data_IF_813443034324
#
_entry.id   IF_813443034324
#
_cell.length_a   1.000
_cell.length_b   1.000
_cell.length_c   1.000
_cell.angle_alpha   90.00
_cell.angle_beta   90.00
_cell.angle_gamma   90.00
#
_symmetry.space_group_name_H-M   'P 1'
#
loop_
_entity.id
_entity.type
_entity.pdbx_description
1 polymer ?
#
# COMPACT_ATOMS: atom_id res chain seq x y z
N UNK A 1 -14.44 -71.44 -9.31
CA UNK A 1 -12.80 -71.15 -10.03
C UNK A 1 -12.94 -69.51 -9.94
N UNK A 2 -11.95 -68.70 -9.15
CA UNK A 2 -11.48 -67.35 -8.92
C UNK A 2 -12.12 -65.86 -9.33
N UNK A 3 -12.41 -65.46 -8.25
CA UNK A 3 -12.72 -63.94 -8.18
C UNK A 3 -11.37 -63.31 -8.46
N UNK A 4 -11.62 -61.74 -8.96
CA UNK A 4 -10.22 -60.79 -9.01
C UNK A 4 -11.00 -59.68 -7.92
N UNK A 5 -9.73 -59.88 -7.08
CA UNK A 5 -9.31 -58.53 -6.21
C UNK A 5 -10.07 -57.25 -6.43
N UNK A 6 -10.71 -56.73 -5.51
CA UNK A 6 -11.38 -55.21 -5.90
C UNK A 6 -10.06 -54.61 -4.98
N UNK A 7 -9.17 -53.92 -4.74
CA UNK A 7 -8.02 -52.88 -4.78
C UNK A 7 -9.47 -51.97 -4.31
N UNK A 8 -9.28 -51.72 -3.10
CA UNK A 8 -9.76 -50.42 -2.23
C UNK A 8 -8.31 -49.64 -2.21
N UNK A 9 -8.41 -48.37 -3.04
CA UNK A 9 -7.57 -47.57 -2.60
C UNK A 9 -8.43 -46.84 -1.44
N UNK A 10 -7.64 -47.04 0.05
CA UNK A 10 -7.39 -46.35 1.17
C UNK A 10 -6.90 -44.78 1.06
N UNK A 11 -7.81 -44.09 0.80
CA UNK A 11 -7.63 -42.66 1.20
C UNK A 11 -7.39 -41.87 2.59
N UNK A 12 -6.80 -42.10 3.12
CA UNK A 12 -6.13 -41.36 4.56
C UNK A 12 -6.16 -39.80 4.64
N UNK A 13 -7.33 -39.66 5.52
CA UNK A 13 -7.07 -37.93 5.88
C UNK A 13 -6.22 -37.69 5.80
N UNK A 14 -5.19 -36.88 5.73
CA UNK A 14 -4.14 -35.88 6.19
C UNK A 14 -4.62 -35.30 7.46
N UNK A 15 -4.53 -35.87 8.46
CA UNK A 15 -4.37 -34.96 9.68
C UNK A 15 -3.76 -34.05 9.84
N UNK A 16 -3.62 -32.75 9.84
CA UNK A 16 -2.33 -31.45 9.91
C UNK A 16 -2.77 -31.03 11.67
N UNK A 17 -1.69 -31.72 12.59
CA UNK A 17 -1.60 -31.50 13.70
C UNK A 17 -0.76 -30.55 13.41
N UNK A 18 -1.27 -29.24 14.23
CA UNK A 18 -0.39 -28.34 14.68
C UNK A 18 0.02 -27.87 15.48
N UNK A 19 1.74 -28.26 15.52
CA UNK A 19 2.06 -28.18 16.97
C UNK A 19 2.57 -27.06 17.29
N UNK A 20 2.86 -25.95 17.64
CA UNK A 20 3.06 -24.56 17.66
C UNK A 20 4.85 -24.98 16.92
N UNK A 21 5.60 -25.80 17.92
CA UNK A 21 6.83 -25.92 17.30
C UNK A 21 7.30 -26.30 16.42
N UNK A 22 6.68 -27.03 15.37
CA UNK A 22 7.40 -27.55 14.33
C UNK A 22 7.74 -26.08 12.95
N UNK A 23 8.08 -24.92 13.26
CA UNK A 23 8.65 -23.61 12.65
C UNK A 23 10.13 -24.59 12.04
N UNK A 24 10.63 -24.86 11.59
CA UNK A 24 11.46 -25.23 10.66
C UNK A 24 12.30 -24.14 9.71
N UNK A 25 13.10 -23.14 9.74
CA UNK A 25 13.75 -22.58 8.43
C UNK A 25 13.53 -23.33 7.51
N UNK A 26 12.53 -22.66 6.31
CA UNK A 26 12.86 -22.89 4.87
C UNK A 26 12.01 -24.20 4.29
N UNK A 27 10.43 -24.63 5.45
CA UNK A 27 9.53 -25.34 5.01
C UNK A 27 8.64 -24.53 3.79
N UNK A 28 8.39 -24.71 2.62
CA UNK A 28 7.97 -24.22 1.78
C UNK A 28 6.07 -24.40 2.08
N UNK A 29 5.38 -23.63 2.17
CA UNK A 29 4.10 -23.93 2.68
C UNK A 29 3.45 -23.33 1.30
N UNK A 30 2.16 -24.05 0.80
CA UNK A 30 1.87 -23.68 -0.53
C UNK A 30 -0.16 -23.41 -0.16
N UNK A 31 -0.58 -22.28 -0.49
CA UNK A 31 -2.14 -21.76 0.33
C UNK A 31 -3.07 -23.32 -0.53
N UNK A 32 -3.60 -24.00 0.02
CA UNK A 32 -4.16 -24.86 -0.69
C UNK A 32 -5.21 -24.84 -1.31
N UNK A 33 -4.76 -25.93 -2.68
CA UNK A 33 -5.95 -25.03 -4.41
C UNK A 33 -4.99 -24.27 -4.96
N UNK A 34 -3.99 -23.58 -4.54
CA UNK A 34 -2.87 -22.97 -5.54
C UNK A 34 -1.62 -22.85 -5.28
N UNK A 35 -1.11 -22.17 -6.82
CA UNK A 35 0.51 -22.26 -6.74
C UNK A 35 0.96 -21.50 -5.92
N UNK A 36 0.27 -20.55 -5.10
CA UNK A 36 0.66 -19.62 -3.82
C UNK A 36 1.35 -19.95 -2.83
N UNK A 37 2.77 -19.22 -2.59
CA UNK A 37 3.68 -19.61 -1.68
C UNK A 37 3.15 -18.45 -0.69
N UNK A 38 3.27 -19.44 0.82
CA UNK A 38 2.89 -18.87 2.10
C UNK A 38 5.05 -18.21 2.31
N UNK A 39 5.65 -17.73 2.73
CA UNK A 39 6.66 -17.22 3.49
C UNK A 39 6.57 -16.92 4.77
N UNK A 40 7.65 -17.56 5.85
CA UNK A 40 7.46 -17.12 6.96
C UNK A 40 8.87 -16.21 6.88
N UNK A 41 8.50 -15.44 8.44
CA UNK A 41 9.65 -14.18 8.37
C UNK A 41 10.64 -13.34 7.35
N UNK A 42 9.53 -13.12 6.41
CA UNK A 42 9.81 -12.43 5.57
C UNK A 42 10.29 -10.78 5.95
N UNK A 43 11.32 -10.30 5.67
CA UNK A 43 11.70 -8.82 5.87
C UNK A 43 10.77 -7.78 5.14
N UNK A 44 9.90 -7.12 5.57
CA UNK A 44 9.43 -5.88 5.34
C UNK A 44 9.98 -5.06 4.72
N UNK A 45 11.46 -4.49 5.32
CA UNK A 45 11.75 -3.86 5.11
C UNK A 45 12.16 -3.56 3.28
N UNK A 46 12.13 -4.85 2.93
CA UNK A 46 12.51 -5.06 1.40
C UNK A 46 10.64 -4.45 0.30
N UNK A 47 9.84 -4.52 1.03
CA UNK A 47 8.39 -4.25 0.64
C UNK A 47 7.89 -3.00 1.06
N UNK A 48 8.41 -1.97 1.64
CA UNK A 48 8.44 -0.90 2.22
C UNK A 48 9.53 0.31 1.28
N UNK A 49 8.84 1.87 0.94
CA UNK A 49 9.67 2.58 0.76
C UNK A 49 10.18 3.37 1.79
N UNK A 50 10.63 3.25 2.31
CA UNK A 50 11.28 3.59 3.70
C UNK A 50 12.52 2.80 4.03
N UNK A 51 12.14 1.68 3.13
CA UNK A 51 13.23 0.23 3.80
C UNK A 51 13.86 -0.03 5.01
N UNK A 52 12.46 0.32 5.61
CA UNK A 52 13.17 -0.15 7.28
C UNK A 52 11.68 -1.54 7.40
N UNK A 53 11.64 -2.03 8.19
CA UNK A 53 10.58 -3.01 9.07
C UNK A 53 11.15 -4.50 9.30
N UNK A 54 10.93 -4.55 10.52
CA UNK A 54 11.46 -5.84 10.62
C UNK A 54 10.22 -7.67 10.17
N UNK A 55 10.08 -8.38 10.37
CA UNK A 55 9.62 -9.70 9.51
C UNK A 55 8.14 -9.40 9.37
N UNK A 56 7.38 -10.29 8.70
CA UNK A 56 6.00 -10.46 8.60
C UNK A 56 6.24 -11.92 9.03
N UNK A 57 5.30 -12.27 9.97
CA UNK A 57 5.22 -13.60 10.96
C UNK A 57 4.59 -14.69 9.49
N UNK A 58 3.88 -14.31 8.86
CA UNK A 58 3.70 -14.64 7.73
C UNK A 58 3.07 -13.81 6.59
N UNK A 59 3.56 -14.39 5.21
CA UNK A 59 3.62 -13.64 4.04
C UNK A 59 3.20 -14.12 3.15
N UNK A 60 2.17 -13.79 2.35
CA UNK A 60 1.63 -14.02 0.81
C UNK A 60 1.47 -13.05 -0.33
N UNK A 61 1.75 -13.89 -1.78
CA UNK A 61 1.28 -12.51 -2.67
C UNK A 61 0.39 -13.35 -3.71
N UNK A 62 -1.09 -12.84 -3.68
CA UNK A 62 -1.70 -13.83 -4.77
C UNK A 62 -1.18 -13.22 -5.22
N UNK A 63 -1.93 -13.80 -7.02
CA UNK A 63 -1.80 -13.34 -7.86
C UNK A 63 -3.16 -13.43 -9.14
N UNK A 64 -4.04 -13.99 -7.99
CA UNK A 64 -5.55 -13.75 -8.75
C UNK A 64 -6.95 -14.00 -7.58
N UNK A 65 -7.64 -14.06 -7.74
CA UNK A 65 -8.80 -14.00 -6.53
C UNK A 65 -9.48 -14.69 -5.96
N UNK A 66 -8.90 -16.30 -6.41
CA UNK A 66 -9.02 -17.18 -5.72
C UNK A 66 -7.95 -17.64 -5.11
N UNK A 67 -6.48 -17.12 -5.31
CA UNK A 67 -5.52 -17.16 -4.22
C UNK A 67 -5.65 -16.31 -3.04
N UNK A 68 -6.64 -14.70 -3.62
CA UNK A 68 -6.41 -14.06 -2.65
C UNK A 68 -7.46 -14.56 -1.65
N UNK A 69 -8.66 -15.39 -2.28
CA UNK A 69 -9.71 -16.02 -1.22
C UNK A 69 -8.87 -16.75 -0.53
N UNK A 70 -8.23 -17.44 -0.85
CA UNK A 70 -7.60 -18.88 0.14
C UNK A 70 -6.75 -18.52 0.78
N UNK A 71 -5.96 -17.23 0.45
CA UNK A 71 -5.53 -16.36 1.71
C UNK A 71 -6.50 -16.20 3.19
N UNK A 72 -7.72 -15.43 2.64
CA UNK A 72 -8.13 -14.85 3.95
C UNK A 72 -8.42 -16.99 4.92
N UNK A 73 -9.11 -17.15 3.78
CA UNK A 73 -9.41 -18.83 4.61
C UNK A 73 -8.27 -19.25 5.08
N UNK A 74 -6.89 -19.53 4.43
CA UNK A 74 -5.67 -19.76 5.43
C UNK A 74 -5.54 -19.30 6.91
N UNK A 75 -6.06 -17.86 6.86
CA UNK A 75 -5.60 -16.99 8.02
C UNK A 75 -6.72 -17.42 9.37
N UNK A 76 -8.00 -17.93 8.14
CA UNK A 76 -9.03 -17.36 9.23
C UNK A 76 -8.70 -18.85 10.19
N UNK A 77 -8.62 -20.25 9.02
CA UNK A 77 -8.31 -21.29 9.94
C UNK A 77 -7.03 -21.71 10.76
N UNK A 78 -6.32 -20.38 10.43
CA UNK A 78 -4.71 -20.68 11.47
C UNK A 78 -5.15 -19.74 12.82
N UNK A 79 -6.26 -19.09 12.99
CA UNK A 79 -6.41 -17.75 13.51
C UNK A 79 -5.45 -17.09 13.62
N UNK A 80 -5.51 -16.31 12.36
CA UNK A 80 -4.14 -15.34 12.25
C UNK A 80 -4.96 -14.21 12.07
N UNK A 81 -4.51 -12.66 12.28
CA UNK A 81 -4.29 -11.25 11.68
C UNK A 81 -4.11 -11.80 11.00
N UNK A 82 -4.92 -10.44 9.60
CA UNK A 82 -4.49 -10.03 8.27
C UNK A 82 -4.22 -9.04 8.29
N UNK A 83 -2.76 -8.34 7.68
CA UNK A 83 -2.16 -7.21 7.49
C UNK A 83 -2.70 -7.14 6.08
N UNK A 84 -2.98 -5.94 5.48
CA UNK A 84 -2.88 -6.22 3.48
C UNK A 84 -2.05 -4.81 2.84
N UNK A 85 -1.02 -5.60 2.48
CA UNK A 85 0.51 -4.43 1.99
C UNK A 85 0.24 -4.66 0.39
N UNK A 86 0.01 -3.38 0.39
CA UNK A 86 -0.08 -2.43 -1.32
C UNK A 86 1.66 -2.19 -1.61
N UNK A 87 1.57 -1.31 -2.15
CA UNK A 87 3.46 -0.92 -2.81
C UNK A 87 4.21 -0.98 -1.36
N UNK A 88 3.66 -0.66 -0.52
CA UNK A 88 4.45 0.29 1.25
C UNK A 88 4.71 1.32 0.97
N UNK A 89 4.52 1.93 0.45
CA UNK A 89 4.68 3.61 -0.25
C UNK A 89 4.23 4.93 0.67
N UNK A 90 3.78 4.17 2.15
CA UNK A 90 2.84 5.13 2.97
C UNK A 90 2.71 4.19 4.48
N UNK A 91 3.81 3.21 4.46
CA UNK A 91 3.99 2.54 5.90
C UNK A 91 5.01 3.05 6.55
N UNK A 92 5.07 2.95 7.78
CA UNK A 92 6.42 2.50 8.51
C UNK A 92 5.92 1.10 9.32
N UNK A 93 6.76 0.38 9.46
CA UNK A 93 6.39 -1.16 9.81
C UNK A 93 7.80 -1.21 11.20
N UNK A 94 7.00 -1.48 12.68
CA UNK A 94 7.99 -1.80 13.17
C UNK A 94 9.24 -2.63 13.08
N UNK A 95 10.43 -2.36 13.54
CA UNK A 95 11.93 -3.20 13.26
C UNK A 95 10.90 -4.68 14.48
N UNK A 96 10.32 -4.67 15.08
CA UNK A 96 9.88 -6.11 15.66
C UNK A 96 9.07 -7.11 14.62
N UNK A 97 8.81 -6.30 13.36
CA UNK A 97 8.07 -7.03 12.42
C UNK A 97 6.42 -7.03 12.69
N UNK A 98 5.45 -8.00 12.07
CA UNK A 98 3.99 -7.54 12.13
C UNK A 98 3.70 -8.98 12.20
N UNK A 99 3.00 -9.53 13.63
CA UNK A 99 2.58 -10.72 13.57
C UNK A 99 1.00 -11.23 13.00
N UNK A 100 0.65 -12.30 12.66
CA UNK A 100 -0.16 -12.93 11.58
C UNK A 100 0.24 -12.78 10.12
N UNK A 101 -0.70 -12.46 9.15
CA UNK A 101 -0.51 -12.94 7.87
C UNK A 101 -0.83 -11.60 7.10
N UNK A 102 0.53 -11.57 6.53
CA UNK A 102 0.57 -9.75 5.23
C UNK A 102 0.17 -10.70 4.15
N UNK A 103 -0.61 -10.13 4.12
CA UNK A 103 -1.13 -10.24 2.05
C UNK A 103 -0.43 -9.39 1.28
N UNK A 104 0.14 -9.53 0.49
CA UNK A 104 0.66 -8.71 -0.83
C UNK A 104 0.04 -8.91 -2.12
N UNK A 105 -0.25 -6.95 -2.25
CA UNK A 105 -1.57 -7.16 -3.93
C UNK A 105 -0.93 -6.62 -4.71
N UNK A 106 0.97 -6.78 -4.75
CA UNK A 106 2.03 -6.74 -6.31
C UNK A 106 1.65 -7.45 -7.00
N UNK A 107 1.38 -8.27 -7.17
CA UNK A 107 0.96 -9.19 -8.04
C UNK A 107 -0.57 -9.28 -8.62
N UNK A 108 -1.52 -8.76 -8.13
CA UNK A 108 -2.83 -8.55 -8.56
C UNK A 108 -3.07 -7.52 -9.48
N UNK A 109 -2.50 -8.00 -11.05
CA UNK A 109 -2.36 -7.18 -11.82
C UNK A 109 -3.09 -7.13 -12.83
N UNK A 110 -3.91 -6.04 -13.55
CA UNK A 110 -4.72 -6.08 -14.74
C UNK A 110 -5.07 -4.31 -14.96
N UNK A 111 -4.96 -4.12 -16.47
CA UNK A 111 -5.55 -2.59 -16.42
C UNK A 111 -6.42 -3.30 -18.04
N UNK A 112 -7.37 -2.76 -17.92
CA UNK A 112 -8.45 -2.53 -19.35
C UNK A 112 -9.09 -1.17 -19.91
N UNK A 113 -8.37 -0.53 -20.84
CA UNK A 113 -9.63 0.55 -21.66
C UNK A 113 -10.49 0.54 -22.15
N UNK A 114 -11.62 0.63 -21.75
CA UNK A 114 -12.40 0.34 -22.63
C UNK A 114 -12.91 2.24 -23.43
N UNK A 115 -12.28 2.13 -25.04
CA UNK A 115 -12.52 3.33 -25.78
C UNK A 115 -14.57 4.12 -25.54
N UNK A 116 -15.02 3.15 -25.35
CA UNK A 116 -16.67 3.77 -25.33
C UNK A 116 -17.31 4.27 -24.61
N UNK A 117 -16.61 3.76 -23.60
CA UNK A 117 -17.13 4.30 -22.10
C UNK A 117 -16.29 5.62 -21.14
N UNK A 118 -14.56 5.17 -21.86
CA UNK A 118 -13.89 5.89 -21.33
C UNK A 118 -13.58 6.10 -20.12
N UNK A 119 -14.11 4.34 -19.44
CA UNK A 119 -13.60 4.27 -17.94
C UNK A 119 -12.31 3.51 -18.17
N UNK A 120 -11.46 3.57 -17.39
CA UNK A 120 -10.60 2.25 -16.91
C UNK A 120 -10.55 1.24 -16.08
N UNK A 121 -10.26 0.61 -16.01
CA UNK A 121 -10.26 -0.61 -14.94
C UNK A 121 -8.88 -1.10 -14.47
N UNK A 122 -8.60 -0.87 -13.15
CA UNK A 122 -7.16 -1.49 -13.02
C UNK A 122 -7.08 -2.26 -11.18
N UNK A 123 -6.28 -3.28 -11.51
CA UNK A 123 -6.50 -4.15 -10.63
C UNK A 123 -5.79 -3.53 -9.55
N UNK A 124 -6.07 -3.76 -8.02
CA UNK A 124 -5.09 -3.25 -6.91
C UNK A 124 -3.33 -3.29 -6.42
N UNK A 125 -2.86 -4.00 -7.52
CA UNK A 125 -1.69 -4.46 -7.69
C UNK A 125 -1.10 -3.37 -8.47
N UNK A 126 -1.68 -2.47 -9.98
CA UNK A 126 -1.61 -1.54 -10.53
C UNK A 126 -0.61 -0.40 -10.04
N UNK A 127 0.77 -0.41 -10.30
CA UNK A 127 1.39 0.93 -9.99
C UNK A 127 0.82 1.91 -10.21
N UNK A 128 0.20 2.99 -9.46
CA UNK A 128 -0.58 4.04 -9.57
C UNK A 128 0.33 5.38 -10.74
N UNK A 129 1.64 5.41 -10.59
CA UNK A 129 2.48 6.59 -11.79
C UNK A 129 2.13 5.47 -12.99
N UNK A 130 2.10 3.87 -12.89
CA UNK A 130 2.36 3.58 -15.10
C UNK A 130 0.91 3.40 -15.29
N UNK A 131 0.10 3.16 -13.75
CA UNK A 131 -1.31 4.09 -14.96
C UNK A 131 -1.64 5.05 -15.86
N UNK A 132 -1.39 6.24 -14.98
CA UNK A 132 -0.95 7.57 -15.18
C UNK A 132 -0.42 7.49 -16.74
N UNK A 133 0.98 7.15 -16.95
CA UNK A 133 1.41 6.86 -18.18
C UNK A 133 0.84 6.07 -19.24
N UNK A 134 0.02 4.86 -18.99
CA UNK A 134 -0.57 4.14 -19.91
C UNK A 134 -2.11 4.87 -20.52
N UNK A 135 -2.65 6.15 -19.44
CA UNK A 135 -3.51 6.49 -19.81
C UNK A 135 -3.23 8.26 -20.80
N UNK A 136 -1.72 8.80 -20.32
CA UNK A 136 -1.30 9.46 -21.40
C UNK A 136 -0.90 8.93 -22.59
N UNK A 137 -0.32 8.08 -22.34
CA UNK A 137 0.05 7.54 -24.08
C UNK A 137 -1.02 6.95 -25.07
N UNK A 138 -2.10 7.32 -24.24
CA UNK A 138 -3.88 7.07 -24.93
C UNK A 138 -4.39 8.12 -25.84
N UNK A 139 -3.56 9.66 -24.95
CA UNK A 139 -4.68 10.70 -24.87
C UNK A 139 -5.76 10.44 -24.00
N UNK A 140 -5.84 10.07 -23.15
CA UNK A 140 -6.93 10.01 -21.72
C UNK A 140 -6.65 10.57 -20.77
N UNK A 141 -6.90 11.60 -20.61
CA UNK A 141 -7.00 13.24 -19.27
C UNK A 141 -7.69 12.53 -18.31
N UNK A 142 -7.16 12.90 -17.18
CA UNK A 142 -6.97 13.02 -15.88
C UNK A 142 -6.62 12.09 -14.65
N UNK A 143 -5.40 11.74 -15.12
CA UNK A 143 -4.70 10.73 -14.11
C UNK A 143 -3.40 11.49 -14.06
N UNK A 144 -2.89 12.48 -14.85
CA UNK A 144 -1.69 13.07 -15.07
C UNK A 144 -1.29 13.70 -13.63
N UNK A 145 -2.10 14.19 -12.70
CA UNK A 145 -1.60 13.88 -11.49
C UNK A 145 -1.07 12.71 -10.48
N UNK A 146 -1.41 11.94 -11.27
CA UNK A 146 -0.91 10.73 -9.68
C UNK A 146 0.04 9.84 -10.39
N UNK A 147 0.91 10.48 -11.89
CA UNK A 147 2.08 10.16 -12.06
C UNK A 147 3.63 9.69 -11.02
N UNK A 148 3.18 10.99 -9.99
CA UNK A 148 4.98 10.86 -9.05
C UNK A 148 3.90 10.46 -8.04
N UNK A 149 3.44 9.98 -7.48
CA UNK A 149 2.77 9.03 -6.51
C UNK A 149 2.73 7.82 -6.40
N UNK A 150 3.81 8.00 -5.25
CA UNK A 150 4.52 5.89 -5.49
C UNK A 150 2.95 5.43 -4.88
N UNK A 151 3.07 4.30 -4.99
CA UNK A 151 2.00 3.14 -4.98
C UNK A 151 1.62 2.08 -5.65
N UNK A 152 0.80 1.75 -4.90
CA UNK A 152 -0.61 0.73 -5.28
C UNK A 152 -2.44 1.50 -6.12
N UNK A 153 -2.90 1.40 -7.17
CA UNK A 153 -4.44 1.37 -7.25
C UNK A 153 -5.07 1.35 -6.35
N UNK A 154 -5.03 0.11 -5.45
CA UNK A 154 -5.59 -0.16 -4.23
C UNK A 154 -5.62 1.17 -2.84
N UNK A 155 -4.31 0.72 -2.77
CA UNK A 155 -3.40 1.62 -1.95
C UNK A 155 -3.87 3.33 -2.01
N UNK A 156 -3.84 3.30 -3.36
CA UNK A 156 -4.36 5.07 -3.68
C UNK A 156 -5.66 5.03 -3.72
N UNK A 157 -6.83 4.14 -3.91
CA UNK A 157 -8.32 4.15 -3.64
C UNK A 157 -8.13 4.19 -1.59
N UNK A 158 -8.07 3.15 -1.05
CA UNK A 158 -7.71 3.32 0.04
C UNK A 158 -7.49 4.34 0.66
N UNK A 159 -6.90 5.35 0.99
CA UNK A 159 -5.83 7.15 1.22
C UNK A 159 -6.70 7.73 0.87
N UNK A 160 -7.49 7.98 -0.62
CA UNK A 160 -8.12 9.15 -1.44
C UNK A 160 -6.68 9.69 -1.91
N UNK A 161 -5.82 8.97 -2.74
CA UNK A 161 -4.11 9.85 -2.34
C UNK A 161 -5.19 11.05 -4.02
N UNK A 162 -4.01 11.88 -3.59
CA UNK A 162 -4.24 12.97 -4.94
C UNK A 162 -3.03 13.93 -4.43
N UNK A 163 -2.78 14.74 -5.85
CA UNK A 163 -1.71 15.77 -5.95
C UNK A 163 -2.66 16.68 -6.90
N UNK A 164 -1.70 18.09 -6.87
CA UNK A 164 -1.88 19.34 -7.82
C UNK A 164 -3.52 19.23 -8.06
N UNK A 165 -4.19 19.75 -6.80
CA UNK A 165 -5.62 19.61 -6.66
C UNK A 165 -6.84 18.97 -7.12
N UNK A 166 -6.15 17.08 -7.27
CA UNK A 166 -6.77 16.27 -7.94
C UNK A 166 -6.72 15.27 -6.97
N UNK A 167 -7.26 14.00 -6.92
CA UNK A 167 -7.90 12.62 -5.92
C UNK A 167 -8.06 11.94 -6.69
N UNK A 168 -8.13 11.14 -6.04
CA UNK A 168 -8.71 9.45 -6.16
C UNK A 168 -10.43 9.52 -6.57
N UNK A 169 -11.33 10.41 -5.82
CA UNK A 169 -12.43 10.77 -5.87
C UNK A 169 -13.01 11.19 -6.68
N UNK A 170 -12.40 12.01 -7.49
CA UNK A 170 -12.48 12.81 -8.45
C UNK A 170 -13.03 11.83 -9.63
N UNK A 171 -12.48 10.95 -10.07
CA UNK A 171 -12.62 10.43 -11.23
C UNK A 171 -12.71 8.99 -10.89
N UNK A 172 -12.80 8.52 -9.39
CA UNK A 172 -13.39 7.09 -9.22
C UNK A 172 -14.92 6.86 -9.37
N UNK A 173 -15.26 5.72 -10.49
CA UNK A 173 -16.54 5.14 -10.37
C UNK A 173 -16.95 4.12 -9.69
N UNK A 174 -16.08 3.48 -9.31
CA UNK A 174 -16.65 2.43 -8.36
C UNK A 174 -15.13 1.47 -8.12
N UNK A 175 -15.13 1.10 -7.08
CA UNK A 175 -14.13 -0.20 -6.49
C UNK A 175 -14.79 -1.49 -6.35
N UNK A 176 -13.99 -3.12 -6.31
CA UNK A 176 -14.57 -3.66 -6.12
C UNK A 176 -14.00 -4.18 -4.98
N UNK A 177 -14.45 -4.62 -3.55
CA UNK A 177 -13.75 -4.82 -2.24
C UNK A 177 -13.87 -6.09 -1.80
N UNK A 178 -12.90 -6.89 -1.53
CA UNK A 178 -13.31 -8.36 -0.78
C UNK A 178 -13.13 -8.16 0.70
N UNK A 179 -14.21 -8.52 1.39
CA UNK A 179 -14.27 -8.85 2.84
C UNK A 179 -13.39 -9.79 3.68
N UNK A 180 -13.03 -10.22 4.69
CA UNK A 180 -12.44 -11.05 5.52
C UNK A 180 -13.74 -12.12 5.05
N UNK A 181 -14.77 -11.84 4.93
CA UNK A 181 -15.81 -12.97 4.83
C UNK A 181 -15.64 -13.43 3.55
N UNK A 182 -14.67 -13.12 2.95
CA UNK A 182 -14.96 -13.50 1.09
C UNK A 182 -16.19 -12.91 -0.12
N UNK A 183 -17.15 -12.38 0.31
CA UNK A 183 -17.96 -11.76 0.16
C UNK A 183 -17.36 -10.55 -0.89
N UNK A 184 -17.49 -10.58 -2.39
CA UNK A 184 -17.05 -9.15 -3.15
C UNK A 184 -18.24 -8.05 -3.11
N UNK A 185 -17.76 -7.14 -2.72
CA UNK A 185 -18.86 -5.81 -3.29
C UNK A 185 -18.24 -5.04 -3.87
N UNK A 186 -19.39 -4.18 -4.66
CA UNK A 186 -19.01 -3.33 -5.25
C UNK A 186 -19.14 -1.44 -4.93
N UNK A 187 -18.22 -0.68 -4.32
CA UNK A 187 -18.56 0.36 -3.57
C UNK A 187 -18.43 1.51 -4.65
N UNK A 188 -19.27 2.72 -4.32
CA UNK A 188 -19.20 3.89 -5.01
C UNK A 188 -18.40 4.74 -4.16
N UNK A 189 -17.98 6.24 -4.41
CA UNK A 189 -17.36 6.58 -3.97
C UNK A 189 -17.67 7.41 -2.82
N UNK A 190 -19.10 7.85 -3.08
CA UNK A 190 -20.12 8.00 -1.52
C UNK A 190 -20.04 7.13 -0.51
N UNK A 191 -20.24 5.32 -0.81
CA UNK A 191 -20.23 4.37 0.27
C UNK A 191 -18.85 4.57 0.78
N UNK A 192 -17.80 4.61 0.02
CA UNK A 192 -15.87 5.22 0.16
C UNK A 192 -15.91 6.19 1.43
N UNK A 193 -17.14 7.43 1.69
CA UNK A 193 -16.82 8.17 2.72
C UNK A 193 -15.95 8.77 2.35
N UNK A 194 -14.80 9.30 1.19
CA UNK A 194 -14.11 10.05 0.99
C UNK A 194 -13.99 11.53 1.79
N UNK A 195 -12.82 11.67 2.23
CA UNK A 195 -12.35 13.00 3.12
C UNK A 195 -11.34 13.19 2.62
N UNK A 196 -10.31 14.27 2.95
CA UNK A 196 -8.68 14.39 2.95
C UNK A 196 -7.81 13.35 3.33
N UNK A 197 -7.51 12.67 2.46
CA UNK A 197 -6.85 11.29 2.44
C UNK A 197 -7.21 10.09 3.71
N UNK A 198 -8.78 10.45 3.28
CA UNK A 198 -9.61 8.98 3.97
C UNK A 198 -10.29 8.32 3.59
N UNK A 199 -10.51 7.30 3.65
CA UNK A 199 -11.92 6.75 3.57
C UNK A 199 -12.17 5.72 4.26
N UNK A 200 -13.53 4.82 4.46
CA UNK A 200 -13.80 3.87 5.27
C UNK A 200 -13.29 2.83 5.36
N UNK A 201 -12.42 2.63 4.24
CA UNK A 201 -11.67 0.99 4.15
C UNK A 201 -10.33 0.82 4.84
N UNK A 202 -10.05 2.52 5.41
CA UNK A 202 -8.55 2.40 6.36
C UNK A 202 -8.98 2.03 7.59
N UNK A 203 -8.40 0.84 8.11
CA UNK A 203 -8.63 0.11 9.68
C UNK A 203 -9.19 -1.21 9.13
N UNK A 204 -10.00 -1.13 8.01
CA UNK A 204 -10.85 -2.12 7.55
C UNK A 204 -9.89 -3.59 7.57
N UNK A 205 -10.35 -4.88 7.34
CA UNK A 205 -9.75 -5.74 6.63
C UNK A 205 -9.96 -5.88 5.45
N UNK A 206 -11.26 -5.33 4.83
CA UNK A 206 -11.36 -5.43 3.87
C UNK A 206 -10.47 -4.88 2.12
N UNK A 207 -10.12 -5.83 1.56
CA UNK A 207 -9.04 -5.36 -0.10
C UNK A 207 -9.77 -4.98 -1.36
N UNK A 208 -9.24 -3.88 -1.53
CA UNK A 208 -9.57 -3.34 -3.01
C UNK A 208 -8.78 -4.33 -3.54
N UNK A 209 -9.30 -5.09 -4.54
CA UNK A 209 -9.16 -5.99 -5.80
C UNK A 209 -8.98 -5.21 -7.40
N UNK A 210 -10.08 -4.39 -7.76
CA UNK A 210 -10.03 -3.69 -8.58
C UNK A 210 -10.72 -2.07 -8.71
N UNK A 211 -10.20 -1.06 -8.96
CA UNK A 211 -10.97 0.03 -9.17
C UNK A 211 -11.50 0.69 -10.80
N UNK A 212 -12.60 1.34 -10.96
CA UNK A 212 -12.57 1.66 -12.27
C UNK A 212 -12.64 3.03 -12.58
N UNK A 213 -12.05 3.61 -13.03
CA UNK A 213 -11.98 5.47 -13.28
C UNK A 213 -12.17 5.66 -14.58
N UNK A 214 -12.77 6.91 -14.25
CA UNK A 214 -13.83 8.17 -15.83
C UNK A 214 -12.69 9.07 -15.99
N UNK A 215 -11.89 8.27 -17.39
CA UNK A 215 -11.26 9.34 -18.05
C UNK A 215 -12.24 9.84 -18.82
N UNK A 216 -11.14 10.68 -19.74
CA UNK A 216 -11.63 11.71 -21.20
C UNK A 216 -10.61 11.44 -22.34
N UNK A 217 -10.98 10.33 -22.94
CA UNK A 217 -10.45 9.60 -24.20
C UNK A 217 -10.32 10.68 -25.18
N UNK A 218 -9.60 10.71 -26.25
CA UNK A 218 -9.90 11.24 -27.75
C UNK A 218 -8.86 12.81 -27.53
N UNK A 219 -8.00 13.05 -26.25
CA UNK A 219 -7.46 13.91 -26.57
C UNK A 219 -5.92 13.87 -27.28
N UNK A 220 -5.16 15.04 -27.88
CA UNK A 220 -3.63 14.62 -28.19
C UNK A 220 -3.22 13.87 -27.52
N UNK A 221 -2.18 12.87 -27.57
CA UNK A 221 -1.48 11.88 -26.30
C UNK A 221 -0.07 12.63 -26.27
N UNK A 222 -0.04 13.81 -27.14
CA UNK A 222 1.34 14.76 -26.66
C UNK A 222 1.48 15.71 -26.00
N UNK A 223 0.00 16.33 -25.77
CA UNK A 223 -0.44 17.44 -24.63
C UNK A 223 -0.26 16.76 -23.32
N UNK A 224 -1.16 15.45 -23.39
CA UNK A 224 -1.74 14.59 -22.15
C UNK A 224 0.26 14.21 -21.41
N UNK A 225 0.87 13.63 -22.22
CA UNK A 225 2.08 13.61 -22.03
C UNK A 225 2.74 14.72 -21.64
N UNK A 226 3.03 15.97 -22.04
CA UNK A 226 3.05 17.21 -21.84
C UNK A 226 2.96 17.30 -20.56
N UNK A 227 1.81 17.32 -20.36
CA UNK A 227 0.99 17.80 -19.00
C UNK A 227 1.59 16.32 -17.78
N UNK A 228 1.49 15.47 -18.26
CA UNK A 228 1.93 14.15 -17.32
C UNK A 228 3.38 14.25 -16.52
N UNK A 229 4.22 14.75 -17.69
CA UNK A 229 5.56 14.71 -17.51
C UNK A 229 6.12 16.23 -16.62
N UNK A 230 5.25 17.67 -16.62
CA UNK A 230 5.65 18.75 -16.57
C UNK A 230 5.04 18.24 -14.82
N UNK A 231 4.08 17.49 -14.37
CA UNK A 231 3.12 16.99 -12.91
C UNK A 231 4.67 16.20 -12.53
N UNK A 232 5.41 15.22 -12.86
CA UNK A 232 6.84 14.46 -12.24
C UNK A 232 7.67 15.05 -12.16
N UNK A 233 8.28 16.16 -13.07
CA UNK A 233 9.54 17.36 -12.95
C UNK A 233 9.03 18.15 -11.90
N UNK A 234 7.94 18.46 -11.17
CA UNK A 234 7.60 19.51 -10.84
C UNK A 234 7.82 18.96 -9.74
N UNK A 235 7.41 17.49 -9.10
CA UNK A 235 7.38 16.72 -7.91
C UNK A 235 9.07 16.32 -7.34
N UNK A 236 9.87 15.87 -9.12
CA UNK A 236 11.43 15.92 -8.64
C UNK A 236 11.80 17.00 -8.35
N UNK A 237 11.78 17.93 -8.70
CA UNK A 237 12.32 19.22 -8.09
C UNK A 237 12.22 19.76 -6.67
N UNK A 238 10.95 19.34 -6.10
CA UNK A 238 10.30 19.81 -5.04
C UNK A 238 10.59 18.94 -3.66
N UNK A 239 10.76 17.61 -3.86
CA UNK A 239 10.90 16.69 -3.37
C UNK A 239 12.04 15.58 -3.53
N UNK A 240 12.50 15.54 -2.47
CA UNK A 240 13.73 14.26 -2.18
C UNK A 240 13.36 12.76 -2.87
N UNK A 241 13.38 12.32 -3.77
CA UNK A 241 13.71 11.48 -4.77
C UNK A 241 14.84 10.06 -4.38
N UNK A 242 15.83 10.95 -4.06
CA UNK A 242 17.50 10.24 -3.81
C UNK A 242 17.56 9.55 -3.40
N UNK A 243 16.74 9.59 -2.05
CA UNK A 243 17.01 8.27 -0.76
C UNK A 243 15.43 7.71 -0.39
N UNK A 244 15.13 6.89 0.59
CA UNK A 244 14.10 6.34 0.56
C UNK A 244 13.61 6.82 1.66
N UNK A 245 12.29 7.37 1.20
CA UNK A 245 11.33 7.83 2.02
C UNK A 245 9.89 7.18 1.99
N UNK A 246 8.89 7.63 2.67
CA UNK A 246 7.58 7.48 2.46
C UNK A 246 6.61 8.50 1.86
N UNK A 247 7.25 9.49 1.23
CA UNK A 247 6.35 10.49 0.91
C UNK A 247 6.36 11.47 2.17
N UNK A 248 5.72 12.73 2.01
CA UNK A 248 4.69 13.51 3.27
C UNK A 248 4.44 12.59 4.49
N UNK A 249 5.20 13.15 5.49
CA UNK A 249 4.21 12.22 6.79
C UNK A 249 3.47 12.77 7.80
N UNK A 250 3.42 14.05 7.79
CA UNK A 250 2.46 14.11 7.98
C UNK A 250 1.35 15.05 7.40
N UNK A 251 -0.39 14.92 7.54
CA UNK A 251 -1.26 15.87 7.50
C UNK A 251 -1.34 17.14 7.07
N UNK A 252 -1.85 18.07 6.20
CA UNK A 252 -1.49 19.78 6.14
C UNK A 252 -2.83 19.77 7.43
N UNK A 253 -2.24 20.65 8.77
CA UNK A 253 -3.30 20.94 9.23
C UNK A 253 -3.69 22.29 8.99
N UNK A 254 -5.29 22.48 8.41
CA UNK A 254 -5.43 23.98 8.44
C UNK A 254 -5.42 25.38 9.35
N UNK A 255 -5.16 26.14 8.99
CA UNK A 255 -4.99 26.34 7.69
C UNK A 255 -3.43 26.31 7.07
N UNK A 256 -2.33 25.87 7.96
CA UNK A 256 -0.94 25.55 7.87
C UNK A 256 -0.64 24.56 6.51
N UNK A 257 0.26 24.17 6.28
CA UNK A 257 1.25 22.96 5.95
C UNK A 257 2.22 22.50 6.93
N UNK A 258 2.26 21.31 6.74
CA UNK A 258 2.98 20.35 8.06
C UNK A 258 4.54 20.94 7.78
N UNK A 259 4.75 20.88 6.13
CA UNK A 259 6.17 20.95 6.00
C UNK A 259 6.59 22.88 6.35
N UNK A 260 5.85 23.60 6.27
CA UNK A 260 6.28 25.09 6.46
C UNK A 260 6.38 25.12 8.14
N UNK A 261 5.19 24.56 8.60
CA UNK A 261 5.62 24.46 10.59
C UNK A 261 6.52 23.66 11.04
N UNK A 262 7.24 22.44 10.35
CA UNK A 262 8.41 22.04 10.45
C UNK A 262 9.97 22.98 10.43
N UNK A 263 9.59 23.67 9.14
CA UNK A 263 10.80 24.15 8.47
C UNK A 263 11.08 25.18 9.50
N UNK A 264 10.17 26.28 9.82
CA UNK A 264 9.90 27.05 10.30
C UNK A 264 10.10 27.06 12.08
N UNK A 265 9.89 25.81 12.44
CA UNK A 265 10.62 25.29 13.76
C UNK A 265 12.09 24.54 13.94
N UNK A 266 12.52 24.71 12.82
CA UNK A 266 14.22 24.57 12.08
C UNK A 266 14.57 23.32 12.35
N UNK A 267 14.37 22.30 12.18
CA UNK A 267 14.28 21.02 11.97
C UNK A 267 14.51 20.21 10.97
N UNK A 268 14.78 21.01 9.55
CA UNK A 268 15.52 20.80 8.62
C UNK A 268 16.60 19.95 8.33
N UNK A 269 17.04 18.66 8.20
CA UNK A 269 18.46 18.40 8.76
C UNK A 269 18.37 17.59 10.10
N UNK A 270 17.85 17.81 10.94
CA UNK A 270 17.16 17.04 11.93
C UNK A 270 17.46 15.48 12.13
N UNK A 271 18.42 14.99 12.90
CA UNK A 271 18.75 13.37 12.41
C UNK A 271 18.40 12.74 13.49
N UNK A 272 17.81 11.36 13.72
CA UNK A 272 17.94 10.62 14.95
C UNK A 272 18.70 9.40 14.18
N UNK A 273 19.27 8.53 14.46
CA UNK A 273 20.23 7.60 14.47
C UNK A 273 20.01 7.58 12.70
N UNK A 274 19.76 6.51 11.59
CA UNK A 274 20.06 7.10 10.35
C UNK A 274 18.87 7.64 9.56
N UNK A 275 17.57 8.22 10.38
CA UNK A 275 16.42 8.78 10.28
C UNK A 275 16.76 10.70 10.00
N UNK A 276 16.47 10.64 8.90
CA UNK A 276 16.63 12.45 9.32
C UNK A 276 15.60 13.42 7.91
N UNK A 277 14.87 14.54 8.86
CA UNK A 277 14.19 15.28 8.37
C UNK A 277 14.67 15.90 6.99
N UNK A 278 14.29 15.70 5.78
CA UNK A 278 14.36 16.22 4.57
C UNK A 278 14.76 17.96 4.56
N UNK A 279 16.24 17.91 4.28
CA UNK A 279 16.82 19.57 3.86
C UNK A 279 15.76 20.01 2.77
N UNK A 280 15.34 19.37 1.58
CA UNK A 280 14.40 19.73 0.32
C UNK A 280 13.17 20.27 0.83
N UNK A 281 12.88 19.30 1.33
CA UNK A 281 11.10 19.57 2.06
C UNK A 281 10.76 18.60 3.42
N UNK A 282 10.46 19.69 4.24
CA UNK A 282 10.34 19.31 5.90
C UNK A 282 9.66 18.32 6.02
N UNK A 283 8.40 17.86 5.31
CA UNK A 283 7.63 17.32 5.65
C UNK A 283 7.82 15.77 5.12
N UNK A 284 8.74 15.39 4.73
CA UNK A 284 9.62 13.77 4.81
C UNK A 284 10.56 13.81 5.38
N UNK A 285 10.66 12.38 6.26
CA UNK A 285 11.97 11.93 6.40
C UNK A 285 12.32 10.90 5.27
N UNK A 286 13.63 10.92 5.62
CA UNK A 286 14.85 10.24 5.08
C UNK A 286 15.19 8.91 5.63
N UNK A 287 15.31 8.10 4.79
CA UNK A 287 16.51 6.48 5.49
C UNK A 287 17.77 6.72 4.64
N UNK A 288 18.62 7.48 5.41
CA UNK A 288 20.44 8.17 4.88
C UNK A 288 21.00 6.99 4.62
N UNK A 289 20.48 6.15 4.92
CA UNK A 289 21.41 4.65 5.66
C UNK A 289 21.17 3.92 6.63
N UNK A 290 21.04 2.75 7.04
CA UNK A 290 21.06 2.03 8.26
C UNK A 290 19.71 2.32 9.55
N UNK A 291 19.00 3.29 9.01
CA UNK A 291 17.99 3.85 9.08
C UNK A 291 16.95 2.43 9.94
N UNK A 292 16.99 2.24 11.35
CA UNK A 292 15.61 1.54 12.15
C UNK A 292 14.36 2.12 12.25
N UNK A 293 13.23 1.32 11.97
CA UNK A 293 12.07 1.75 12.16
C UNK A 293 11.35 3.12 13.27
N UNK A 294 12.71 2.37 14.36
CA UNK A 294 12.83 3.06 15.62
C UNK A 294 13.23 4.61 15.86
N UNK A 295 14.12 4.67 14.86
CA UNK A 295 14.78 5.77 14.22
C UNK A 295 13.84 6.74 14.37
N UNK A 296 12.82 6.46 12.97
CA UNK A 296 12.12 7.18 12.21
C UNK A 296 10.97 7.30 13.31
N UNK A 297 10.70 6.75 14.07
CA UNK A 297 9.14 6.86 14.64
C UNK A 297 9.67 7.69 15.58
N UNK A 298 10.81 7.53 15.94
CA UNK A 298 11.48 8.73 17.40
C UNK A 298 11.50 9.99 17.03
N UNK A 299 11.58 10.26 15.44
CA UNK A 299 12.19 11.36 14.64
C UNK A 299 10.56 12.05 14.57
N UNK A 300 10.00 11.14 13.89
CA UNK A 300 8.12 11.68 14.39
C UNK A 300 7.28 12.31 15.26
N UNK A 301 7.74 11.68 16.65
CA UNK A 301 7.23 11.98 17.77
C UNK A 301 8.09 13.45 18.68
N UNK A 302 9.33 13.38 18.11
CA UNK A 302 10.23 14.75 17.80
C UNK A 302 9.46 15.76 17.09
N UNK A 303 9.60 15.80 16.10
CA UNK A 303 8.95 16.72 15.65
C UNK A 303 7.46 16.91 15.97
N UNK A 304 6.80 16.29 15.97
CA UNK A 304 5.25 16.38 16.60
C UNK A 304 5.54 17.48 17.90
N UNK A 305 6.18 16.80 19.20
CA UNK A 305 6.25 17.48 20.39
C UNK A 305 6.69 19.00 20.12
N UNK A 306 7.81 19.04 19.32
CA UNK A 306 8.48 20.27 19.01
C UNK A 306 7.57 21.70 17.79
N UNK A 307 6.57 21.06 17.31
CA UNK A 307 5.64 21.96 16.53
C UNK A 307 4.98 22.30 17.61
N UNK A 308 4.30 21.06 18.27
CA UNK A 308 3.26 21.43 19.20
C UNK A 308 3.56 22.55 20.50
N UNK A 309 4.62 22.22 20.67
CA UNK A 309 5.32 23.29 21.71
C UNK A 309 5.60 24.85 21.32
N UNK A 310 5.77 24.76 19.74
CA UNK A 310 6.22 26.46 19.28
C UNK A 310 4.65 26.76 18.61
N UNK A 311 4.01 26.14 18.33
CA UNK A 311 2.69 26.59 17.60
C UNK A 311 1.38 26.36 17.90
N UNK A 312 1.27 25.04 19.39
CA UNK A 312 -0.17 24.73 19.73
C UNK A 312 -0.81 24.43 18.38
N UNK A 313 -0.13 23.65 17.99
CA UNK A 313 -0.28 22.53 16.45
C UNK A 313 0.02 21.17 16.34
N UNK A 314 -0.86 20.05 16.74
CA UNK A 314 -0.72 18.98 16.77
C UNK A 314 -0.54 18.57 15.24
N UNK A 315 0.58 18.31 15.05
CA UNK A 315 0.52 17.09 13.67
C UNK A 315 -0.06 15.89 13.36
N UNK A 316 -1.08 15.36 12.49
CA UNK A 316 -1.33 14.35 12.36
C UNK A 316 -0.52 13.43 11.19
N UNK A 317 0.10 12.24 11.66
CA UNK A 317 0.67 11.55 10.73
C UNK A 317 -0.27 10.66 9.75
N UNK A 318 0.42 11.16 8.55
CA UNK A 318 -0.37 10.41 7.27
C UNK A 318 -0.04 9.15 7.15
N UNK A 319 1.67 9.08 7.11
CA UNK A 319 2.19 7.76 7.49
C UNK A 319 0.93 6.53 8.39
N UNK A 320 1.29 5.69 7.85
CA UNK A 320 0.26 4.30 8.78
C UNK A 320 1.86 3.91 9.49
N UNK A 321 1.73 3.86 10.72
CA UNK A 321 2.80 3.37 11.95
C UNK A 321 1.89 1.95 12.02
N UNK A 322 2.91 0.83 11.71
CA UNK A 322 2.50 -0.72 12.21
C UNK A 322 3.40 -1.57 12.74
N UNK A 323 2.89 -2.31 13.66
CA UNK A 323 3.42 -3.06 14.84
C UNK A 323 3.64 -2.40 16.08
N UNK A 324 4.52 -2.95 17.04
CA UNK A 324 5.17 -2.57 18.33
C UNK A 324 5.97 -1.52 18.11
N UNK A 325 6.11 -0.44 18.83
CA UNK A 325 7.15 0.85 18.89
C UNK A 325 7.60 1.11 20.43
N UNK A 326 8.31 -0.08 20.86
CA UNK A 326 8.24 0.64 22.42
C UNK A 326 10.04 0.41 23.18
#
# INVERSE_FOLDING_TARGET
MNSPNSSKVRTSPLIVTTDKNDFIEGKLIYLPGTDCQIKSQLSLATLTSFRVGGPAEWYVAPQNLEALKASFEWAKTHRLGVMLLGAGSNLLVSDRGLPGLVIGTRHLRHTEFNPDTGQVTAAAGEPLPRLAWQAAERGWQGLEWAVGIPGSVGGAVVMNAGAHKSCVADMLVNAQVLSPSGTLETLTPQQLGYSYRTSLLQGSQSLVTQAVFQLQPGNNPELVLATTSQHLEHRRTTQPYHLPSCGSVFRNPKPYKAGWLIEQTGLKGYQIGGAQVAPRHANFILNCGGATASDIFQLINYIQQQVEQRWDVLLEPEVRILGEFG
#
